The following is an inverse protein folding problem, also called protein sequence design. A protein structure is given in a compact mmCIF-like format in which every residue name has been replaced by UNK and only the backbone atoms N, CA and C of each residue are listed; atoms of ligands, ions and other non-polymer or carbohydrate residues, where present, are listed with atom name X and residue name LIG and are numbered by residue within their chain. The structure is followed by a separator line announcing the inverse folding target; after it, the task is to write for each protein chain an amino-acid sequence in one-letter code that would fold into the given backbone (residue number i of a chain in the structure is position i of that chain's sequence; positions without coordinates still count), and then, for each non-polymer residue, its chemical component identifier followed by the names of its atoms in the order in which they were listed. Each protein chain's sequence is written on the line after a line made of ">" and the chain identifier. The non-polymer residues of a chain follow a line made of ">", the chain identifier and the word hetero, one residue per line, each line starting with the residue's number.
data_IF_015311651780
#
_entry.id   IF_015311651780
#
_cell.length_a   1.000
_cell.length_b   1.000
_cell.length_c   1.000
_cell.angle_alpha   90.00
_cell.angle_beta   90.00
_cell.angle_gamma   90.00
#
_symmetry.space_group_name_H-M   'P 1'
#
loop_
_entity.id
_entity.type
_entity.pdbx_description
1 polymer ?
#
# COMPACT_ATOMS: atom_id res chain seq x y z
N UNK A 1 -7.65 -28.41 -3.50
CA UNK A 1 -7.32 -28.50 -2.15
C UNK A 1 -8.10 -27.24 -1.66
N UNK A 2 -8.60 -28.03 -0.70
CA UNK A 2 -9.26 -26.36 0.82
C UNK A 2 -7.91 -25.87 1.42
N UNK A 3 -7.86 -24.61 1.32
CA UNK A 3 -6.72 -24.09 2.15
C UNK A 3 -7.38 -22.71 2.94
N UNK A 4 -7.25 -23.12 3.70
CA UNK A 4 -7.66 -22.19 4.78
C UNK A 4 -6.43 -20.90 5.61
N UNK A 5 -6.99 -19.75 5.67
CA UNK A 5 -5.80 -18.93 6.68
C UNK A 5 -7.06 -17.88 7.26
N UNK A 6 -6.10 -17.92 8.56
CA UNK A 6 -6.27 -17.24 10.00
C UNK A 6 -5.16 -16.26 10.24
N UNK A 7 -6.20 -15.14 10.45
CA UNK A 7 -5.33 -13.85 11.30
C UNK A 7 -5.73 -13.72 12.42
N UNK A 8 -4.86 -13.25 13.67
CA UNK A 8 -5.13 -13.09 14.87
C UNK A 8 -4.10 -11.78 15.21
N UNK A 9 -4.64 -10.69 15.70
CA UNK A 9 -4.27 -9.82 16.20
C UNK A 9 -3.38 -9.67 17.29
N UNK A 10 -3.47 -10.88 18.26
CA UNK A 10 -2.35 -10.92 19.45
C UNK A 10 -2.61 -12.55 19.99
N UNK A 11 -1.16 -12.38 20.58
CA UNK A 11 -0.51 -13.59 20.52
C UNK A 11 -1.64 -14.77 21.62
N UNK A 12 -2.17 -13.83 22.85
CA UNK A 12 -3.40 -14.42 23.46
C UNK A 12 -4.89 -14.34 22.41
N UNK A 13 -5.47 -14.14 21.80
CA UNK A 13 -6.00 -14.48 20.55
C UNK A 13 -6.41 -15.50 20.33
N UNK A 14 -7.63 -16.38 20.59
CA UNK A 14 -7.66 -18.06 20.78
C UNK A 14 -7.67 -18.27 18.77
N UNK A 15 -6.73 -18.53 18.61
CA UNK A 15 -7.00 -18.80 16.85
C UNK A 15 -7.51 -20.55 16.65
N UNK A 16 -8.33 -21.52 18.01
CA UNK A 16 -8.85 -22.30 17.86
C UNK A 16 -10.42 -22.20 17.45
N UNK A 17 -10.62 -21.50 17.65
CA UNK A 17 -12.35 -21.28 16.95
C UNK A 17 -12.19 -20.86 15.65
N UNK A 18 -10.95 -20.28 15.19
CA UNK A 18 -11.25 -20.51 13.56
C UNK A 18 -10.55 -21.56 13.04
N UNK A 19 -9.77 -21.92 13.57
CA UNK A 19 -9.09 -23.61 13.17
C UNK A 19 -10.17 -24.41 12.86
N UNK A 20 -10.89 -24.78 14.04
CA UNK A 20 -11.62 -25.84 14.42
C UNK A 20 -12.93 -25.72 12.81
N UNK A 21 -13.71 -24.39 12.78
CA UNK A 21 -14.42 -24.13 12.09
C UNK A 21 -13.98 -24.54 10.87
N UNK A 22 -12.53 -23.77 10.24
CA UNK A 22 -12.33 -24.21 8.76
C UNK A 22 -11.92 -26.10 8.63
N UNK A 23 -11.20 -26.71 9.88
CA UNK A 23 -11.60 -27.97 10.01
C UNK A 23 -12.81 -28.87 9.68
N UNK A 24 -13.48 -28.24 9.97
CA UNK A 24 -14.95 -28.58 9.86
C UNK A 24 -15.84 -28.27 8.52
N UNK A 25 -15.01 -27.48 7.79
CA UNK A 25 -15.19 -27.21 6.58
C UNK A 25 -14.29 -28.36 5.75
N UNK A 26 -13.66 -29.00 6.27
CA UNK A 26 -12.59 -30.26 5.30
C UNK A 26 -11.55 -28.97 4.79
N UNK A 27 -10.67 -28.16 5.80
CA UNK A 27 -9.77 -27.55 4.82
C UNK A 27 -8.04 -28.39 5.20
N UNK A 28 -8.03 -28.73 4.05
CA UNK A 28 -6.94 -29.44 3.89
C UNK A 28 -5.64 -28.92 4.28
N UNK A 29 -5.31 -27.31 4.00
CA UNK A 29 -4.23 -26.92 4.32
C UNK A 29 -4.50 -25.69 5.12
N UNK A 30 -3.81 -24.87 5.97
CA UNK A 30 -4.20 -24.09 7.03
C UNK A 30 -2.94 -23.18 7.36
N UNK A 31 -2.99 -21.35 6.58
CA UNK A 31 -1.93 -20.78 7.20
C UNK A 31 -2.19 -20.07 8.21
N UNK A 32 -1.26 -19.48 9.20
CA UNK A 32 -1.87 -18.87 10.26
C UNK A 32 -0.95 -17.71 10.67
N UNK A 33 -1.35 -16.43 10.60
CA UNK A 33 -0.28 -14.97 10.54
C UNK A 33 -1.09 -14.76 11.95
N UNK A 34 -0.03 -14.55 12.99
CA UNK A 34 -0.36 -13.54 14.38
C UNK A 34 0.56 -12.13 14.00
N UNK A 35 -0.41 -11.19 13.39
CA UNK A 35 -0.34 -10.20 13.50
C UNK A 35 -1.07 -9.01 13.22
N UNK A 36 -0.76 -8.01 13.94
CA UNK A 36 -1.96 -7.25 14.30
C UNK A 36 -2.75 -6.12 12.91
N UNK A 37 -4.09 -6.05 12.74
CA UNK A 37 -4.45 -5.27 11.10
C UNK A 37 -3.58 -4.44 10.75
N UNK A 38 -2.78 -3.79 11.82
CA UNK A 38 -1.90 -3.06 11.34
C UNK A 38 -0.61 -3.25 10.61
N UNK A 39 0.10 -4.64 11.23
CA UNK A 39 1.32 -4.92 10.74
C UNK A 39 0.95 -4.84 8.66
N UNK A 40 2.19 -4.34 8.36
CA UNK A 40 2.18 -4.84 6.95
C UNK A 40 2.72 -6.17 6.88
N UNK A 41 3.58 -6.81 7.70
CA UNK A 41 4.14 -8.22 7.88
C UNK A 41 2.65 -9.33 7.64
N UNK A 42 2.44 -10.08 6.47
CA UNK A 42 1.81 -11.47 6.71
C UNK A 42 2.60 -12.37 5.95
N UNK A 43 3.63 -13.29 6.67
CA UNK A 43 4.52 -14.15 5.98
C UNK A 43 3.59 -15.40 5.53
N UNK A 44 2.47 -15.79 6.08
CA UNK A 44 1.92 -16.70 5.85
C UNK A 44 1.04 -16.65 4.73
N UNK A 45 0.06 -15.41 4.85
CA UNK A 45 -0.09 -14.74 3.93
C UNK A 45 0.42 -15.24 2.33
N UNK A 46 1.29 -14.65 2.40
CA UNK A 46 1.89 -14.20 1.19
C UNK A 46 2.38 -16.03 1.17
N UNK A 47 2.66 -16.46 1.54
CA UNK A 47 3.36 -18.46 1.42
C UNK A 47 1.91 -18.92 0.84
N UNK A 48 0.72 -18.50 1.66
CA UNK A 48 -0.62 -19.08 1.04
C UNK A 48 -0.45 -18.91 -0.14
N UNK A 49 -0.31 -17.86 -0.91
CA UNK A 49 -0.35 -16.70 -2.32
C UNK A 49 0.22 -17.51 -3.51
N UNK A 50 1.67 -17.88 -2.61
CA UNK A 50 2.85 -18.61 -3.69
C UNK A 50 2.32 -20.38 -3.62
N UNK A 51 1.63 -20.60 -2.94
CA UNK A 51 1.25 -22.56 -2.70
C UNK A 51 -0.11 -22.46 -3.55
N UNK A 52 -0.96 -21.68 -3.51
CA UNK A 52 -2.32 -22.34 -3.98
C UNK A 52 -2.04 -22.17 -5.69
N UNK A 53 -2.58 -22.87 -6.00
CA UNK A 53 -2.99 -23.46 -7.53
C UNK A 53 -3.94 -23.72 -7.83
N UNK A 54 -4.41 -23.68 -9.26
CA UNK A 54 -5.31 -23.82 -10.08
C UNK A 54 -6.10 -24.70 -9.68
N UNK A 55 -7.79 -24.64 -9.10
CA UNK A 55 -8.63 -25.65 -8.67
C UNK A 55 -8.75 -25.86 -7.29
N UNK A 56 -7.94 -25.08 -6.59
CA UNK A 56 -7.56 -24.75 -5.09
C UNK A 56 -9.01 -24.05 -4.83
N UNK A 57 -9.26 -23.77 -3.55
CA UNK A 57 -10.22 -23.00 -2.70
C UNK A 57 -9.54 -22.60 -1.51
N UNK A 58 -9.74 -20.93 -1.25
CA UNK A 58 -9.05 -20.67 -0.17
C UNK A 58 -10.47 -20.05 0.61
N UNK A 59 -10.44 -20.45 1.67
CA UNK A 59 -11.61 -20.36 2.42
C UNK A 59 -11.20 -19.42 3.72
N UNK A 60 -11.66 -18.28 4.20
CA UNK A 60 -11.53 -17.96 5.42
C UNK A 60 -12.59 -17.65 6.21
N UNK A 61 -12.61 -17.29 7.61
CA UNK A 61 -13.88 -16.79 8.10
C UNK A 61 -14.64 -15.17 8.21
N UNK A 62 -13.74 -14.75 8.04
CA UNK A 62 -14.07 -13.08 7.63
C UNK A 62 -13.03 -12.42 6.38
N UNK A 63 -13.73 -11.63 5.95
CA UNK A 63 -13.09 -10.83 4.88
C UNK A 63 -11.98 -9.72 5.83
N UNK A 64 -12.51 -9.34 6.77
CA UNK A 64 -11.52 -8.78 8.00
C UNK A 64 -10.14 -9.22 8.18
N UNK A 65 -10.32 -10.80 7.64
CA UNK A 65 -8.92 -11.87 8.42
C UNK A 65 -8.47 -11.48 7.34
N UNK A 66 -8.74 -11.45 6.39
CA UNK A 66 -8.01 -12.23 4.71
C UNK A 66 -7.08 -10.67 3.80
N UNK A 67 -8.36 -9.51 4.57
CA UNK A 67 -7.77 -8.52 3.77
C UNK A 67 -7.75 -6.79 5.13
N UNK A 68 -7.12 -6.04 4.63
CA UNK A 68 -7.03 -4.86 5.14
C UNK A 68 -7.97 -3.62 5.27
N UNK A 69 -8.31 -3.96 3.87
CA UNK A 69 -9.46 -2.81 3.68
C UNK A 69 -9.42 -3.57 2.22
N UNK A 70 -10.63 -2.62 1.46
CA UNK A 70 -11.75 -3.52 0.53
C UNK A 70 -10.71 -3.48 -1.01
N UNK A 71 -9.25 -2.48 -1.09
CA UNK A 71 -8.78 -2.25 -1.82
C UNK A 71 -7.71 -3.71 -1.80
N UNK A 72 -7.51 -4.45 -0.47
CA UNK A 72 -6.17 -4.82 -0.52
C UNK A 72 -7.11 -6.70 -0.69
N UNK A 73 -8.05 -6.59 -0.83
CA UNK A 73 -9.16 -7.30 -0.91
C UNK A 73 -9.40 -8.01 -2.48
N UNK A 74 -9.46 -6.52 -2.96
CA UNK A 74 -9.67 -6.60 -4.67
C UNK A 74 -8.29 -7.32 -5.12
N UNK A 75 -7.20 -6.57 -4.52
CA UNK A 75 -6.14 -7.12 -5.13
C UNK A 75 -5.97 -8.54 -4.71
N UNK A 76 -5.67 -9.02 -4.07
CA UNK A 76 -6.05 -10.64 -2.98
C UNK A 76 -6.59 -11.64 -4.33
N UNK A 77 -7.69 -10.63 -4.23
CA UNK A 77 -9.06 -12.25 -5.13
C UNK A 77 -8.15 -11.73 -6.43
N UNK A 78 -7.92 -10.46 -7.03
CA UNK A 78 -7.46 -10.67 -8.06
C UNK A 78 -6.77 -11.93 -8.54
N UNK A 79 -5.53 -11.58 -7.67
CA UNK A 79 -4.27 -12.49 -7.68
C UNK A 79 -4.83 -13.99 -7.82
N UNK A 80 -5.63 -14.41 -6.81
CA UNK A 80 -6.37 -15.77 -6.65
C UNK A 80 -7.13 -16.11 -8.01
N UNK A 81 -7.92 -15.34 -8.72
CA UNK A 81 -8.80 -15.20 -10.13
C UNK A 81 -7.68 -15.78 -10.87
N UNK A 82 -6.54 -14.93 -11.39
CA UNK A 82 -5.36 -15.16 -12.27
C UNK A 82 -5.10 -16.84 -12.41
N UNK A 83 -4.64 -16.89 -10.77
CA UNK A 83 -4.13 -18.45 -10.52
C UNK A 83 -5.66 -19.68 -10.94
N UNK A 84 -6.80 -19.13 -11.29
CA UNK A 84 -7.96 -19.43 -11.29
C UNK A 84 -8.04 -20.91 -9.84
N UNK A 85 -8.09 -19.49 -8.73
CA UNK A 85 -7.95 -20.83 -7.45
C UNK A 85 -9.26 -19.63 -6.49
N UNK A 86 -10.23 -20.38 -6.48
CA UNK A 86 -11.54 -20.01 -5.84
C UNK A 86 -11.45 -19.09 -4.34
N UNK A 87 -12.31 -18.08 -3.91
CA UNK A 87 -12.54 -17.86 -2.48
C UNK A 87 -13.53 -17.94 -1.76
N UNK A 88 -13.38 -17.83 -0.63
CA UNK A 88 -15.21 -18.02 0.16
C UNK A 88 -14.60 -17.20 1.53
N UNK A 89 -15.44 -16.76 1.96
CA UNK A 89 -15.74 -15.78 2.93
C UNK A 89 -17.19 -16.39 3.65
N UNK A 90 -16.83 -17.50 4.75
CA UNK A 90 -18.07 -17.27 6.04
C UNK A 90 -18.85 -16.64 6.04
N UNK A 91 -18.29 -15.01 7.33
CA UNK A 91 -19.18 -14.49 7.33
C UNK A 91 -20.02 -13.46 6.86
N UNK A 92 -19.48 -13.24 5.08
CA UNK A 92 -20.00 -12.74 4.39
C UNK A 92 -20.66 -13.39 3.30
N UNK A 93 -20.66 -14.64 3.61
CA UNK A 93 -21.47 -15.15 2.49
C UNK A 93 -20.93 -15.01 0.75
N UNK A 94 -19.77 -14.91 0.81
CA UNK A 94 -19.30 -14.89 -0.32
C UNK A 94 -18.25 -16.11 -1.08
N UNK A 95 -18.69 -16.08 -1.84
CA UNK A 95 -18.87 -17.12 -2.66
C UNK A 95 -18.14 -17.06 -4.20
N UNK A 96 -16.80 -17.12 -4.57
CA UNK A 96 -16.53 -16.98 -5.86
C UNK A 96 -17.05 -17.98 -7.53
N UNK A 97 -17.19 -19.07 -6.57
CA UNK A 97 -17.17 -20.22 -7.46
C UNK A 97 -19.18 -19.45 -8.00
N UNK A 98 -19.95 -18.87 -7.31
CA UNK A 98 -21.55 -18.69 -7.89
C UNK A 98 -20.92 -17.00 -8.12
N UNK A 99 -21.92 -16.94 -9.17
CA UNK A 99 -22.34 -15.76 -9.58
C UNK A 99 -22.45 -14.58 -8.75
N UNK A 100 -23.19 -14.90 -8.10
CA UNK A 100 -23.62 -14.30 -7.03
C UNK A 100 -22.13 -13.52 -5.91
N UNK A 101 -21.59 -14.51 -5.46
CA UNK A 101 -19.85 -14.37 -4.86
C UNK A 101 -19.90 -13.08 -5.65
N UNK A 102 -19.77 -13.48 -7.24
CA UNK A 102 -18.69 -12.30 -8.42
C UNK A 102 -19.24 -11.33 -8.68
N UNK A 103 -20.74 -11.45 -8.37
CA UNK A 103 -21.49 -10.25 -8.48
C UNK A 103 -20.80 -9.34 -7.18
N UNK A 104 -20.51 -9.60 -5.78
CA UNK A 104 -20.44 -8.75 -4.41
C UNK A 104 -19.24 -8.48 -4.32
N UNK A 105 -18.12 -9.11 -5.11
CA UNK A 105 -16.56 -8.48 -5.39
C UNK A 105 -17.08 -7.32 -6.29
N UNK A 106 -17.73 -7.53 -7.52
CA UNK A 106 -17.70 -6.01 -8.01
C UNK A 106 -18.56 -5.15 -7.56
N UNK A 107 -19.67 -5.08 -6.74
CA UNK A 107 -20.06 -4.13 -5.79
C UNK A 107 -19.29 -3.47 -4.81
N UNK A 108 -18.27 -4.41 -4.17
CA UNK A 108 -17.45 -3.76 -3.52
C UNK A 108 -15.34 -3.08 -4.16
N UNK A 109 -15.24 -3.39 -5.36
CA UNK A 109 -14.50 -3.06 -6.66
C UNK A 109 -15.65 -1.37 -6.42
N UNK A 110 -16.18 -1.13 -6.99
CA UNK A 110 -17.06 -0.10 -7.35
C UNK A 110 -17.19 0.99 -6.27
N UNK A 111 -17.71 0.59 -4.96
CA UNK A 111 -17.39 1.49 -4.05
C UNK A 111 -15.98 1.87 -2.97
N UNK A 112 -14.72 0.38 -3.77
CA UNK A 112 -13.93 1.44 -2.98
C UNK A 112 -13.25 2.11 -4.46
N UNK A 113 -13.71 2.54 -5.43
CA UNK A 113 -13.52 3.38 -6.23
C UNK A 113 -14.19 4.50 -5.86
N UNK A 114 -15.44 4.68 -5.75
CA UNK A 114 -16.03 5.75 -4.81
C UNK A 114 -15.33 6.27 -4.11
N UNK A 115 -14.99 5.34 -3.23
CA UNK A 115 -14.88 5.79 -1.53
C UNK A 115 -13.19 6.73 -2.40
N UNK A 116 -12.59 6.11 -2.93
CA UNK A 116 -11.34 6.70 -3.64
C UNK A 116 -11.59 8.23 -4.52
N UNK A 117 -12.18 8.27 -4.90
CA UNK A 117 -13.15 9.88 -5.50
C UNK A 117 -13.09 10.43 -5.19
N UNK A 118 -14.05 10.39 -3.84
CA UNK A 118 -14.19 11.32 -2.99
C UNK A 118 -13.29 11.67 -1.54
N UNK A 119 -11.84 11.02 -1.62
CA UNK A 119 -10.78 11.45 -0.67
C UNK A 119 -9.98 12.27 -1.86
N UNK A 120 -10.00 11.84 -3.16
CA UNK A 120 -9.09 12.72 -3.82
C UNK A 120 -10.36 13.99 -4.06
N UNK A 121 -11.56 14.00 -4.49
CA UNK A 121 -12.22 15.28 -4.34
C UNK A 121 -11.82 16.27 -2.87
N UNK A 122 -11.90 15.52 -1.57
CA UNK A 122 -11.44 16.01 -0.13
C UNK A 122 -10.80 16.63 -0.50
N UNK A 123 -9.39 16.25 -0.79
CA UNK A 123 -7.94 16.74 -0.71
C UNK A 123 -8.15 17.72 -2.20
N UNK A 124 -8.22 17.91 -2.93
CA UNK A 124 -8.17 18.78 -3.95
C UNK A 124 -8.93 20.28 -3.60
N UNK A 125 -10.13 20.28 -2.79
CA UNK A 125 -11.07 20.96 -1.95
C UNK A 125 -10.19 21.68 -1.10
N UNK A 126 -9.11 21.19 -0.17
CA UNK A 126 -8.72 21.39 0.88
C UNK A 126 -7.26 21.78 0.46
N UNK A 127 -6.86 21.68 -0.33
CA UNK A 127 -5.50 21.98 -1.20
C UNK A 127 -5.77 23.65 -1.47
N UNK A 128 -7.32 23.41 -2.25
CA UNK A 128 -7.58 25.21 -2.92
C UNK A 128 -7.70 25.85 -1.96
N UNK A 129 -8.16 25.37 -1.24
CA UNK A 129 -8.60 26.24 0.44
C UNK A 129 -7.08 26.88 0.94
N UNK A 130 -6.39 26.19 1.22
CA UNK A 130 -5.17 26.26 1.44
C UNK A 130 -4.10 27.08 0.93
N UNK A 131 -4.43 27.00 -0.43
CA UNK A 131 -3.92 28.01 -1.45
C UNK A 131 -3.85 29.28 -1.25
N UNK A 132 -5.50 29.67 -1.38
CA UNK A 132 -6.36 31.09 -0.77
C UNK A 132 -6.30 31.36 0.15
N UNK A 133 -5.14 31.09 1.33
CA UNK A 133 -5.03 31.35 2.77
C UNK A 133 -3.44 31.59 2.71
N UNK A 134 -2.85 31.09 1.86
CA UNK A 134 -1.43 31.03 1.88
C UNK A 134 -0.83 29.82 2.53
N UNK A 135 -1.34 28.87 3.02
CA UNK A 135 -0.65 27.54 3.88
C UNK A 135 0.00 27.19 3.07
N UNK A 136 -1.05 26.57 1.77
CA UNK A 136 0.18 25.79 0.87
C UNK A 136 1.38 26.12 0.50
N UNK A 137 2.48 25.74 1.16
CA UNK A 137 3.60 26.07 0.75
C UNK A 137 4.72 25.24 -0.15
N UNK A 138 3.63 24.14 -0.80
CA UNK A 138 4.99 23.06 -1.51
C UNK A 138 5.83 22.48 -0.76
N UNK A 139 6.88 21.79 -1.21
CA UNK A 139 7.45 21.41 -0.91
C UNK A 139 9.13 22.02 -0.46
N UNK A 140 9.39 21.91 0.72
CA UNK A 140 9.93 23.20 1.37
C UNK A 140 11.31 23.28 0.69
N UNK A 141 11.80 24.24 0.53
CA UNK A 141 13.17 24.85 -0.16
C UNK A 141 14.41 23.73 0.52
N UNK A 142 15.18 22.97 -0.06
CA UNK A 142 16.13 22.19 0.40
C UNK A 142 17.06 22.97 1.07
N UNK A 143 17.72 23.01 1.86
CA UNK A 143 18.81 24.00 2.86
C UNK A 143 20.16 23.43 2.16
N UNK A 144 21.45 24.27 1.76
CA UNK A 144 22.32 24.15 1.06
C UNK A 144 23.34 25.04 2.06
N UNK A 145 23.28 24.78 3.47
CA UNK A 145 24.47 25.46 4.39
C UNK A 145 25.35 25.84 4.19
N UNK A 146 26.10 25.71 3.06
CA UNK A 146 27.50 25.99 2.88
C UNK A 146 27.29 26.23 0.89
N UNK A 147 26.61 26.82 0.43
CA UNK A 147 25.72 27.47 -0.60
C UNK A 147 26.97 28.87 -1.13
N UNK A 148 27.07 29.44 -0.34
CA UNK A 148 27.81 30.91 -0.34
C UNK A 148 28.98 30.86 -0.77
N UNK A 149 29.63 29.88 0.17
CA UNK A 149 31.20 29.43 0.15
C UNK A 149 30.96 29.04 -0.83
N UNK A 150 30.68 27.75 -0.88
CA UNK A 150 31.33 26.74 -2.55
C UNK A 150 30.63 27.72 -3.72
N UNK A 151 29.98 28.55 -3.52
CA UNK A 151 29.85 29.53 -5.50
C UNK A 151 30.94 30.91 -5.70
N UNK A 152 31.11 31.28 -3.88
CA UNK A 152 32.69 31.86 -4.12
C UNK A 152 33.77 31.37 -4.19
N UNK A 153 34.23 30.16 -4.03
CA UNK A 153 35.72 29.46 -4.50
C UNK A 153 35.76 28.89 -5.88
N UNK A 154 34.04 28.42 -6.68
CA UNK A 154 33.73 28.57 -7.78
C UNK A 154 34.14 29.58 -8.80
N UNK A 155 33.53 30.35 -8.34
CA UNK A 155 34.02 32.18 -9.03
C UNK A 155 35.20 32.54 -8.81
N UNK A 156 36.11 32.19 -7.74
CA UNK A 156 37.40 32.72 -7.71
C UNK A 156 38.52 31.42 -8.79
N UNK A 157 37.87 30.64 -9.16
CA UNK A 157 38.37 29.35 -9.82
C UNK A 157 39.81 28.45 -9.14
N UNK A 158 38.92 28.41 -8.05
CA UNK A 158 39.54 27.39 -7.28
C UNK A 158 39.24 25.99 -6.96
N UNK A 159 37.87 26.08 -7.66
CA UNK A 159 36.87 24.55 -8.11
C UNK A 159 36.40 24.53 -9.69
N UNK A 160 35.75 23.41 -10.21
CA UNK A 160 35.09 23.92 -11.36
C UNK A 160 33.69 23.69 -10.88
N UNK A 161 32.54 24.21 -12.06
CA UNK A 161 31.10 23.86 -11.52
C UNK A 161 30.77 22.67 -11.47
N UNK A 162 31.09 21.60 -11.96
CA UNK A 162 31.10 20.77 -11.69
C UNK A 162 31.27 20.09 -10.46
N UNK A 163 32.95 20.28 -9.86
CA UNK A 163 32.75 19.73 -8.51
C UNK A 163 32.22 21.01 -7.40
N UNK A 164 31.80 21.75 -7.72
CA UNK A 164 30.85 22.52 -7.08
C UNK A 164 29.42 22.47 -6.70
N UNK A 165 28.36 21.64 -7.60
CA UNK A 165 27.29 21.02 -8.13
C UNK A 165 27.15 19.89 -7.11
N UNK A 166 28.75 19.03 -7.04
CA UNK A 166 28.70 17.46 -7.01
C UNK A 166 28.59 17.37 -5.11
N UNK A 167 29.47 18.81 -4.35
CA UNK A 167 29.61 19.20 -3.20
C UNK A 167 28.28 19.65 -2.41
N UNK A 168 27.60 20.16 -3.20
CA UNK A 168 26.19 20.48 -2.73
C UNK A 168 24.92 19.31 -2.68
N UNK A 169 25.68 18.86 -3.98
CA UNK A 169 24.26 17.37 -4.46
C UNK A 169 23.30 18.19 -4.71
N UNK A 170 23.84 19.18 -6.41
CA UNK A 170 22.42 20.14 -7.09
C UNK A 170 22.77 19.67 -8.23
N UNK A 171 21.56 19.93 -8.94
CA UNK A 171 21.60 19.74 -10.29
C UNK A 171 21.89 21.09 -10.79
N UNK A 172 22.57 21.05 -12.02
CA UNK A 172 23.05 21.73 -13.04
C UNK A 172 22.21 23.55 -12.97
N UNK A 173 21.21 22.89 -13.45
CA UNK A 173 19.61 23.95 -13.45
C UNK A 173 19.74 24.67 -12.04
N UNK A 174 19.16 23.67 -11.13
CA UNK A 174 19.33 24.36 -9.65
C UNK A 174 20.44 25.38 -8.95
N UNK A 175 21.72 24.61 -9.79
CA UNK A 175 23.12 25.62 -9.17
C UNK A 175 23.41 26.95 -9.77
N UNK A 176 22.41 26.99 -11.08
CA UNK A 176 22.80 28.09 -11.51
C UNK A 176 22.16 29.19 -11.51
N UNK A 177 20.72 28.47 -11.29
CA UNK A 177 19.35 29.82 -11.25
C UNK A 177 19.61 30.30 -9.97
N UNK A 178 20.06 29.59 -8.63
CA UNK A 178 20.69 29.89 -7.50
C UNK A 178 21.40 30.94 -7.28
N UNK A 179 22.81 30.33 -7.75
CA UNK A 179 23.70 31.26 -8.20
C UNK A 179 23.39 32.98 -8.26
N UNK A 180 22.70 32.88 -9.15
CA UNK A 180 22.23 34.35 -10.22
C UNK A 180 21.79 34.84 -8.85
N UNK A 181 21.35 34.33 -8.33
CA UNK A 181 20.28 34.84 -7.05
C UNK A 181 21.33 35.95 -5.55
N UNK A 182 22.38 34.95 -5.96
CA UNK A 182 23.24 35.74 -5.38
C UNK A 182 23.92 37.05 -5.60
N UNK A 183 23.44 37.51 -6.70
CA UNK A 183 24.41 38.47 -7.29
C UNK A 183 23.53 40.08 -7.47
N UNK A 184 22.28 39.85 -6.85
CA UNK A 184 21.15 40.60 -6.81
C UNK A 184 21.11 41.13 -4.56
#
# INVERSE_FOLDING_TARGET
>A
MKIGYVRVSTEEQNTARQEIMLRELGVDELFIDKASGKSADRPELRRMMEYVRRGDTVIVESISRFARNTRDLLDLVEHLTEKQVEFVSRKEAIDTTTPTGKFMLTVFAAVAELEREYILQRQREGIAIARTQGKYRGRPAKDYPNFECVVARWRNGEITAVQAMKQLGMSKTRFYERAKLLNK
#
